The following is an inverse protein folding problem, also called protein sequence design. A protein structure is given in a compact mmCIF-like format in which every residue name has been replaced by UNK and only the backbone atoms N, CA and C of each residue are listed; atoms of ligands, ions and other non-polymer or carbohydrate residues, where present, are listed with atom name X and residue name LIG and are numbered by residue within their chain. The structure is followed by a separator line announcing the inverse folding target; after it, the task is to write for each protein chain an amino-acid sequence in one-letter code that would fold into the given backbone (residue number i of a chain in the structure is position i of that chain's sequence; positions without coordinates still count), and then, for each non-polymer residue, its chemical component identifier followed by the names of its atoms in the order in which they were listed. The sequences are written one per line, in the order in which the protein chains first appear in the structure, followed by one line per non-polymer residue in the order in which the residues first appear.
data_IF_772321008796
#
_entry.id   IF_772321008796
#
_cell.length_a   1.000
_cell.length_b   1.000
_cell.length_c   1.000
_cell.angle_alpha   90.00
_cell.angle_beta   90.00
_cell.angle_gamma   90.00
#
_symmetry.space_group_name_H-M   'P 1'
#
loop_
_entity.id
_entity.type
_entity.pdbx_description
1 polymer ?
#
# COMPACT_ATOMS: atom_id res chain seq x y z
N UNK A 1 -33.23 -2.68 11.21
CA UNK A 1 -31.65 -1.76 11.60
C UNK A 1 -30.60 -2.28 10.32
N UNK A 2 -31.12 -3.02 9.65
CA UNK A 2 -30.29 -3.51 8.37
C UNK A 2 -29.80 -2.18 7.41
N UNK A 3 -30.26 -1.44 7.26
CA UNK A 3 -29.87 -0.28 5.75
C UNK A 3 -29.23 0.61 6.57
N UNK A 4 -28.80 1.63 7.73
CA UNK A 4 -28.21 1.87 8.40
C UNK A 4 -26.93 1.58 8.74
N UNK A 5 -26.45 0.54 8.93
CA UNK A 5 -25.14 -0.42 9.31
C UNK A 5 -24.49 -0.38 7.77
N UNK A 6 -25.67 -1.10 6.68
CA UNK A 6 -24.92 -0.90 5.30
C UNK A 6 -24.11 0.81 5.24
N UNK A 7 -24.63 1.57 5.04
CA UNK A 7 -24.38 3.22 5.04
C UNK A 7 -23.38 3.33 5.51
N UNK A 8 -23.16 2.69 7.01
CA UNK A 8 -22.35 3.46 7.79
C UNK A 8 -20.74 2.73 7.79
N UNK A 9 -20.65 0.95 6.87
CA UNK A 9 -19.33 0.66 6.30
C UNK A 9 -19.15 1.06 4.99
N UNK A 10 -20.21 1.84 4.27
CA UNK A 10 -19.27 2.22 3.24
C UNK A 10 -18.87 3.87 3.76
N UNK A 11 -19.36 4.79 4.67
CA UNK A 11 -18.79 5.75 5.24
C UNK A 11 -17.31 5.56 5.67
N UNK A 12 -16.98 4.75 6.51
CA UNK A 12 -15.83 4.22 6.92
C UNK A 12 -15.14 3.86 5.96
N UNK A 13 -15.53 2.82 4.74
CA UNK A 13 -14.55 2.63 3.18
C UNK A 13 -14.29 4.18 2.38
N UNK A 14 -15.15 4.84 2.67
CA UNK A 14 -14.68 5.84 1.72
C UNK A 14 -13.70 7.15 3.15
N UNK A 15 -14.04 6.97 3.79
CA UNK A 15 -13.19 7.73 4.90
C UNK A 15 -11.93 6.89 4.84
N UNK A 16 -11.35 5.74 4.80
CA UNK A 16 -10.33 5.45 4.49
C UNK A 16 -9.63 5.40 3.48
N UNK A 17 -10.15 5.33 2.32
CA UNK A 17 -10.19 5.51 0.93
C UNK A 17 -9.33 7.28 1.37
N UNK A 18 -10.30 8.20 1.71
CA UNK A 18 -9.67 9.63 1.49
C UNK A 18 -8.26 10.14 2.40
N UNK A 19 -8.61 9.33 3.81
CA UNK A 19 -7.38 9.13 4.36
C UNK A 19 -6.11 9.06 3.36
N UNK A 20 -6.12 7.91 3.05
CA UNK A 20 -4.95 7.44 1.83
C UNK A 20 -4.53 8.23 0.71
N UNK A 21 -5.98 9.09 -0.13
CA UNK A 21 -5.41 9.86 -0.64
C UNK A 21 -4.71 11.28 -0.20
N UNK A 22 -4.53 11.27 1.03
CA UNK A 22 -3.81 12.59 1.34
C UNK A 22 -2.13 12.38 1.68
N UNK A 23 -2.40 10.75 2.32
CA UNK A 23 -0.62 10.10 2.79
C UNK A 23 -0.11 9.87 1.33
N UNK A 24 -0.68 9.37 0.07
CA UNK A 24 0.03 9.39 -0.89
C UNK A 24 0.83 10.18 -1.64
N UNK A 25 1.00 11.24 -0.94
CA UNK A 25 2.15 12.45 -1.43
C UNK A 25 3.52 11.64 -1.55
N UNK A 26 3.84 10.63 -1.13
CA UNK A 26 4.92 9.57 -0.96
C UNK A 26 4.75 9.97 -2.84
N UNK A 27 4.02 9.86 -3.41
CA UNK A 27 4.16 9.66 -5.62
C UNK A 27 4.11 10.46 -6.12
N UNK A 28 3.80 11.74 -5.42
CA UNK A 28 4.00 13.06 -5.82
C UNK A 28 6.20 13.68 -5.32
N UNK A 29 6.35 12.68 -4.54
CA UNK A 29 7.97 13.17 -4.37
C UNK A 29 8.68 13.67 -5.67
N UNK A 30 8.56 12.70 -6.95
CA UNK A 30 9.53 12.74 -7.98
C UNK A 30 9.22 14.15 -8.39
N UNK A 31 7.94 15.18 -7.69
CA UNK A 31 8.38 16.99 -8.39
C UNK A 31 9.01 17.51 -7.52
N UNK A 32 8.72 17.15 -6.27
CA UNK A 32 9.07 17.81 -5.07
C UNK A 32 10.63 18.08 -5.34
N UNK A 33 11.09 16.36 -5.39
CA UNK A 33 12.57 16.21 -5.56
C UNK A 33 13.15 16.94 -6.86
N UNK A 34 12.75 17.07 -7.77
CA UNK A 34 13.15 18.00 -8.89
C UNK A 34 13.01 19.54 -8.74
N UNK A 35 11.62 20.08 -8.06
CA UNK A 35 12.30 21.49 -7.27
C UNK A 35 13.51 21.93 -6.66
N UNK A 36 13.37 20.49 -5.83
CA UNK A 36 14.67 20.98 -4.42
C UNK A 36 16.13 20.56 -5.56
N UNK A 37 16.04 20.02 -6.55
CA UNK A 37 17.49 20.09 -7.19
C UNK A 37 17.56 20.96 -8.04
N UNK A 38 16.25 21.88 -8.56
CA UNK A 38 16.55 23.14 -9.48
C UNK A 38 16.73 24.79 -8.32
N UNK A 39 15.99 24.45 -7.56
CA UNK A 39 15.98 25.57 -6.53
C UNK A 39 17.11 26.22 -5.77
N UNK A 40 16.96 24.74 -4.75
CA UNK A 40 18.12 24.34 -3.74
C UNK A 40 19.61 24.34 -4.14
N UNK A 41 19.68 23.85 -5.35
CA UNK A 41 20.72 23.36 -5.75
C UNK A 41 21.38 21.74 -5.11
N UNK A 42 20.46 21.03 -4.62
CA UNK A 42 20.56 20.07 -4.47
C UNK A 42 20.98 18.52 -5.17
N UNK A 43 21.99 17.68 -4.65
CA UNK A 43 22.21 16.63 -6.16
C UNK A 43 20.92 16.14 -5.61
N UNK A 44 20.89 14.97 -6.63
CA UNK A 44 19.86 13.88 -6.72
C UNK A 44 19.74 13.04 -5.62
N UNK A 45 20.52 12.93 -5.24
CA UNK A 45 20.24 11.83 -4.16
C UNK A 45 20.70 12.16 -2.65
N UNK A 46 20.84 14.09 -2.72
CA UNK A 46 19.77 14.49 -1.37
C UNK A 46 18.93 14.79 -1.76
N UNK A 47 18.22 14.92 -2.47
CA UNK A 47 16.49 14.83 -3.02
C UNK A 47 16.40 13.52 -2.15
N UNK A 48 16.66 12.74 -2.67
CA UNK A 48 16.10 11.40 -2.64
C UNK A 48 16.05 10.83 -1.06
N UNK A 49 17.10 11.29 -0.15
CA UNK A 49 17.27 10.93 1.48
C UNK A 49 15.60 11.12 1.92
N UNK A 50 15.32 12.35 1.91
CA UNK A 50 13.98 12.39 2.98
C UNK A 50 13.00 11.09 2.63
N UNK A 51 12.72 11.16 0.87
CA UNK A 51 11.76 10.07 0.74
C UNK A 51 11.68 8.35 0.92
N UNK A 52 13.51 8.49 0.70
CA UNK A 52 14.00 7.05 1.22
C UNK A 52 13.44 6.97 2.50
N UNK A 53 13.83 7.41 3.69
CA UNK A 53 14.00 7.30 4.89
C UNK A 53 12.38 7.58 5.15
N UNK A 54 11.34 8.20 4.35
CA UNK A 54 10.04 8.21 4.55
C UNK A 54 9.46 6.56 4.77
N UNK A 55 9.84 6.16 3.05
CA UNK A 55 9.61 4.85 2.90
C UNK A 55 9.85 3.50 3.96
N UNK A 56 11.41 3.96 4.48
CA UNK A 56 11.68 3.05 5.89
C UNK A 56 10.73 2.84 7.04
N UNK A 57 10.74 4.43 7.44
CA UNK A 57 10.06 4.83 8.72
C UNK A 57 8.59 4.13 8.18
N UNK A 58 7.21 4.43 6.94
CA UNK A 58 6.77 3.90 6.69
C UNK A 58 6.56 2.63 7.15
N UNK A 59 7.02 1.81 6.22
CA UNK A 59 6.94 0.48 6.56
C UNK A 59 7.21 -0.18 8.05
N UNK A 60 8.44 0.37 8.62
CA UNK A 60 8.19 0.03 10.17
C UNK A 60 6.83 0.09 11.02
N UNK A 61 6.79 1.77 10.91
CA UNK A 61 5.28 2.35 11.62
C UNK A 61 3.82 1.36 11.13
N UNK A 62 4.02 1.13 10.14
CA UNK A 62 2.69 0.17 9.74
C UNK A 62 2.41 -1.14 10.75
N UNK A 63 3.71 -1.68 11.48
CA UNK A 63 3.69 -2.46 12.28
C UNK A 63 2.94 -2.06 13.46
N UNK A 64 3.64 -0.78 13.93
CA UNK A 64 3.17 0.12 15.20
C UNK A 64 1.96 0.56 14.90
N UNK A 65 1.60 1.22 14.12
CA UNK A 65 0.33 1.51 14.14
C UNK A 65 -0.50 0.73 13.63
N UNK A 66 -0.46 -0.40 13.20
CA UNK A 66 -1.71 -1.64 13.19
C UNK A 66 -1.62 -2.28 14.62
N UNK A 67 -0.18 -2.37 15.37
CA UNK A 67 -0.72 -2.75 16.73
C UNK A 67 -1.62 -1.74 17.80
N UNK A 68 -1.46 -0.27 16.91
CA UNK A 68 -2.07 0.39 17.90
C UNK A 68 -3.25 0.43 17.73
N UNK A 69 -3.56 0.39 16.59
CA UNK A 69 -5.37 0.39 16.12
C UNK A 69 -5.91 -0.89 16.41
N UNK A 70 -5.48 -2.07 16.62
CA UNK A 70 -5.74 -2.97 17.41
C UNK A 70 -6.51 -2.95 18.36
N UNK A 71 -5.64 -1.97 19.29
CA UNK A 71 -6.03 -1.78 20.57
C UNK A 71 -6.00 -0.97 21.38
N UNK A 72 -6.23 0.33 20.52
CA UNK A 72 -6.85 1.36 20.92
C UNK A 72 -8.12 1.70 20.29
N UNK A 73 -8.34 1.57 18.85
CA UNK A 73 -8.98 1.50 17.79
C UNK A 73 -8.69 2.36 16.84
N UNK A 74 -9.07 2.41 15.45
CA UNK A 74 -8.49 3.06 14.49
C UNK A 74 -8.82 3.97 14.45
N UNK A 75 -9.68 5.17 15.15
CA UNK A 75 -10.38 6.58 15.28
C UNK A 75 -8.80 7.33 15.50
N UNK A 76 -8.25 7.01 16.76
CA UNK A 76 -7.54 7.12 17.25
C UNK A 76 -6.12 7.42 16.98
N UNK A 77 -5.71 6.20 16.08
CA UNK A 77 -4.38 6.24 15.42
C UNK A 77 -4.41 7.04 14.68
N UNK A 78 -5.16 6.94 12.83
CA UNK A 78 -5.93 7.80 12.38
C UNK A 78 -5.50 9.19 12.41
N UNK A 79 -6.26 9.51 13.57
CA UNK A 79 -6.46 11.42 13.97
C UNK A 79 -4.60 11.58 14.79
N UNK A 80 -3.97 10.24 14.92
CA UNK A 80 -2.43 11.07 15.33
C UNK A 80 -1.88 11.08 14.26
N UNK A 81 -2.13 10.07 13.25
CA UNK A 81 -1.56 9.98 11.57
C UNK A 81 -1.89 11.22 11.15
N UNK A 82 -2.85 11.92 11.13
CA UNK A 82 -3.23 12.92 10.92
C UNK A 82 -2.52 14.38 11.15
N UNK A 83 -2.27 14.20 12.47
CA UNK A 83 -1.58 15.03 13.64
C UNK A 83 0.08 15.66 13.04
N UNK A 84 0.48 14.29 12.77
CA UNK A 84 1.94 14.25 12.55
C UNK A 84 1.80 14.37 10.87
N UNK A 85 1.36 13.87 9.98
CA UNK A 85 1.43 14.52 8.42
C UNK A 85 1.82 16.01 8.38
N UNK A 86 0.30 16.78 9.60
CA UNK A 86 0.78 17.79 9.32
C UNK A 86 1.75 18.62 9.97
N UNK A 87 2.12 18.53 11.47
CA UNK A 87 3.50 18.58 11.88
C UNK A 87 5.01 18.23 10.58
N UNK A 88 5.10 16.93 10.54
CA UNK A 88 6.18 16.77 9.34
C UNK A 88 5.99 17.63 8.38
N UNK A 89 4.89 18.15 7.59
CA UNK A 89 4.72 18.66 6.44
C UNK A 89 5.37 19.74 6.94
N UNK A 90 4.61 20.46 7.78
CA UNK A 90 4.79 21.66 8.34
C UNK A 90 5.95 22.21 9.03
N UNK A 91 7.03 21.34 9.61
CA UNK A 91 8.19 21.51 10.13
C UNK A 91 9.08 21.22 8.84
N UNK A 92 8.73 20.53 7.70
CA UNK A 92 9.96 20.54 6.30
C UNK A 92 9.66 21.98 5.56
N UNK A 93 8.60 22.66 5.61
CA UNK A 93 8.15 24.21 5.36
C UNK A 93 9.49 25.00 5.96
N UNK A 94 9.91 24.53 7.06
CA UNK A 94 11.11 25.65 7.43
C UNK A 94 12.61 24.89 7.20
N UNK A 95 13.00 24.40 6.60
CA UNK A 95 13.66 23.95 5.64
C UNK A 95 14.19 24.52 4.67
N UNK A 96 15.74 24.80 4.78
CA UNK A 96 16.62 25.61 4.03
C UNK A 96 17.32 24.65 3.01
N UNK A 97 18.20 25.54 1.98
CA UNK A 97 19.19 24.67 1.14
C UNK A 97 19.90 23.78 1.85
N UNK A 98 20.58 24.22 2.93
CA UNK A 98 21.71 24.38 4.48
C UNK A 98 20.78 22.75 5.26
N UNK A 99 19.61 22.80 5.16
CA UNK A 99 19.22 22.10 6.65
C UNK A 99 18.28 20.78 6.55
N UNK A 100 19.13 20.01 4.95
CA UNK A 100 18.72 19.04 4.35
C UNK A 100 18.08 18.31 5.97
N UNK A 101 18.78 17.83 6.93
CA UNK A 101 18.44 17.02 8.33
C UNK A 101 17.06 17.69 8.49
N UNK A 102 16.52 18.99 8.77
CA UNK A 102 15.33 19.22 8.86
C UNK A 102 14.31 18.52 8.00
N UNK A 103 14.54 18.92 6.66
CA UNK A 103 13.36 17.83 6.20
C UNK A 103 13.44 16.11 6.25
N UNK A 104 14.96 16.04 6.40
CA UNK A 104 14.75 14.49 7.01
C UNK A 104 14.01 13.82 7.93
N UNK A 105 13.80 14.96 9.01
CA UNK A 105 13.34 14.95 9.95
C UNK A 105 10.96 14.87 10.06
N UNK A 106 11.24 15.76 9.25
CA UNK A 106 10.42 16.23 8.95
C UNK A 106 9.34 15.43 8.01
N UNK A 107 9.75 15.72 6.64
CA UNK A 107 9.01 14.37 5.72
C UNK A 107 9.56 13.48 6.24
N UNK A 108 10.46 12.51 5.99
CA UNK A 108 11.16 11.47 5.77
C UNK A 108 10.48 10.72 7.78
N UNK A 109 11.09 11.28 8.64
CA UNK A 109 10.52 10.27 10.04
C UNK A 109 9.08 10.74 10.12
N UNK A 110 8.64 12.15 10.42
CA UNK A 110 7.58 12.49 10.97
C UNK A 110 6.08 11.94 10.11
N UNK A 111 6.18 12.54 8.64
CA UNK A 111 5.49 11.99 7.79
C UNK A 111 5.28 10.98 7.48
N UNK A 112 6.70 9.95 7.39
CA UNK A 112 6.62 8.83 7.16
C UNK A 112 6.13 7.74 8.24
N UNK A 113 5.82 8.40 9.98
CA UNK A 113 5.46 7.76 10.97
C UNK A 113 3.72 8.49 10.58
N UNK A 114 3.63 9.25 10.05
CA UNK A 114 1.53 9.60 9.88
C UNK A 114 1.60 8.60 8.76
N UNK A 115 2.41 8.37 7.78
CA UNK A 115 2.24 7.19 6.55
C UNK A 115 1.40 5.76 7.06
N UNK A 116 2.29 5.03 7.92
CA UNK A 116 2.26 3.93 8.77
C UNK A 116 0.94 3.77 9.74
N UNK A 117 0.57 4.95 10.48
CA UNK A 117 -0.48 5.20 11.55
C UNK A 117 -1.71 5.52 10.56
N UNK A 118 -1.58 6.35 9.48
CA UNK A 118 -2.73 6.17 8.94
C UNK A 118 -3.00 5.18 7.87
N UNK A 119 -2.38 4.40 6.92
CA UNK A 119 -2.64 3.70 6.21
C UNK A 119 -2.95 2.33 6.93
N UNK A 120 -2.12 1.98 7.99
CA UNK A 120 -2.39 0.36 8.62
C UNK A 120 -3.82 1.03 9.98
N UNK A 121 -4.81 2.49 9.64
CA UNK A 121 -6.19 2.60 10.35
C UNK A 121 -7.03 2.59 9.27
N UNK A 122 -6.84 2.53 8.26
CA UNK A 122 -7.96 2.56 7.43
C UNK A 122 -8.69 1.17 7.10
N UNK A 123 -7.48 -0.03 6.40
CA UNK A 123 -8.24 -1.35 5.94
C UNK A 123 -8.77 -1.59 6.83
N UNK A 124 -8.40 -2.44 7.72
CA UNK A 124 -8.75 -2.95 8.85
C UNK A 124 -10.31 -2.88 9.19
N UNK A 125 -10.29 -1.64 10.05
CA UNK A 125 -12.27 -1.17 10.08
C UNK A 125 -12.92 -1.10 8.89
N UNK A 126 -12.65 -0.88 7.91
CA UNK A 126 -13.51 -1.20 6.68
C UNK A 126 -14.10 -2.50 6.14
N UNK A 127 -13.07 -3.44 6.50
CA UNK A 127 -13.38 -4.77 5.75
C UNK A 127 -13.88 -5.62 7.33
N UNK A 128 -14.18 -4.71 8.29
CA UNK A 128 -15.10 -5.46 9.50
C UNK A 128 -16.12 -5.55 8.98
N UNK A 129 -17.14 -4.24 8.25
CA UNK A 129 -18.27 -4.15 7.95
C UNK A 129 -18.83 -5.12 7.04
N UNK A 130 -17.97 -5.41 6.12
CA UNK A 130 -18.65 -6.36 5.10
C UNK A 130 -18.30 -7.77 5.64
N UNK A 131 -19.65 -8.83 4.20
CA UNK A 131 -18.88 -10.28 4.40
C UNK A 131 -17.46 -10.27 3.81
N UNK A 132 -17.55 -11.82 4.33
CA UNK A 132 -16.04 -12.36 4.22
C UNK A 132 -15.89 -12.33 1.93
N UNK A 133 -16.50 -12.36 1.50
CA UNK A 133 -16.49 -12.27 0.25
C UNK A 133 -16.80 -11.21 -0.40
N UNK A 134 -16.56 -10.22 0.25
CA UNK A 134 -15.90 -8.79 -0.34
C UNK A 134 -14.81 -8.00 0.12
N UNK A 135 -14.20 -8.61 1.37
CA UNK A 135 -12.73 -8.12 1.41
C UNK A 135 -11.91 -7.75 0.60
N UNK A 136 -11.65 -8.69 -0.47
CA UNK A 136 -10.67 -7.88 -2.00
C UNK A 136 -11.13 -6.70 -2.25
N UNK A 137 -13.05 -6.61 -2.89
CA UNK A 137 -13.37 -4.96 -2.88
C UNK A 137 -12.95 -4.41 -1.88
N UNK A 138 -13.31 -4.40 -0.67
CA UNK A 138 -13.50 -2.92 0.32
C UNK A 138 -11.89 -2.94 0.58
N UNK A 139 -11.23 -3.52 0.89
CA UNK A 139 -9.74 -3.22 0.82
C UNK A 139 -9.04 -2.96 -0.54
N UNK A 140 -9.47 -3.51 -1.69
CA UNK A 140 -8.88 -2.62 -2.90
C UNK A 140 -9.65 -1.37 -2.74
N UNK A 141 -10.29 -0.66 -2.84
CA UNK A 141 -11.15 0.55 -2.72
C UNK A 141 -10.31 1.39 -1.75
N UNK A 142 -10.25 0.92 -0.76
CA UNK A 142 -9.38 1.51 0.50
C UNK A 142 -8.38 1.79 -0.43
N UNK A 143 -7.14 1.11 -0.38
CA UNK A 143 -5.71 1.25 -0.51
C UNK A 143 -5.93 1.84 -2.04
N UNK A 144 -7.00 1.65 -3.11
CA UNK A 144 -7.20 2.39 -4.23
C UNK A 144 -6.57 4.14 -4.10
N UNK A 145 -7.33 4.98 -2.92
CA UNK A 145 -6.65 6.10 -2.66
C UNK A 145 -5.59 6.36 -2.38
N UNK A 146 -4.38 5.42 -1.85
CA UNK A 146 -3.38 5.77 -1.53
C UNK A 146 -2.59 5.75 -3.23
N UNK A 147 -3.00 4.82 -4.35
CA UNK A 147 -2.81 4.73 -5.64
C UNK A 147 -3.06 5.99 -6.22
N UNK A 148 -4.25 6.32 -6.65
CA UNK A 148 -5.02 7.94 -6.77
C UNK A 148 -4.21 9.06 -6.39
N UNK A 149 -3.70 8.96 -5.83
CA UNK A 149 -3.31 10.32 -4.80
C UNK A 149 -2.47 11.13 -5.70
N UNK A 150 -1.35 10.30 -6.72
CA UNK A 150 -0.90 11.13 -7.71
C UNK A 150 -1.19 11.62 -8.64
N UNK A 151 -3.09 11.25 -9.00
CA UNK A 151 -3.56 11.86 -9.81
C UNK A 151 -3.86 13.27 -9.87
N UNK A 152 -4.13 13.63 -8.17
CA UNK A 152 -4.46 15.21 -8.13
C UNK A 152 -3.04 15.71 -7.29
N UNK A 153 -2.31 15.04 -6.27
CA UNK A 153 -1.21 15.55 -5.27
C UNK A 153 0.22 15.87 -6.57
N UNK A 154 0.48 15.23 -7.39
CA UNK A 154 1.67 16.12 -8.64
C UNK A 154 0.64 16.78 -9.26
N UNK A 155 0.02 16.87 -9.59
CA UNK A 155 -0.76 18.51 -10.55
C UNK A 155 -0.52 19.72 -9.51
N UNK A 156 -1.10 19.45 -8.65
CA UNK A 156 -1.41 20.61 -7.06
C UNK A 156 -0.09 20.97 -6.71
N UNK A 157 1.04 20.01 -6.54
CA UNK A 157 1.87 20.05 -6.14
C UNK A 157 3.02 21.01 -7.19
N UNK A 158 3.08 21.06 -8.31
CA UNK A 158 3.28 21.48 -9.44
C UNK A 158 2.91 22.81 -9.39
N UNK A 159 1.95 23.05 -9.57
CA UNK A 159 1.10 24.74 -9.38
C UNK A 159 1.63 25.07 -8.03
N UNK A 160 1.70 24.76 -6.87
CA UNK A 160 2.04 25.17 -5.72
C UNK A 160 3.28 25.67 -5.54
N UNK A 161 4.37 24.69 -6.02
CA UNK A 161 5.70 24.89 -6.24
C UNK A 161 6.05 26.52 -7.39
N UNK A 162 5.21 26.42 -8.30
CA UNK A 162 4.84 27.05 -9.07
C UNK A 162 4.96 28.69 -8.81
N UNK A 163 3.74 28.70 -7.91
CA UNK A 163 3.21 29.86 -7.42
C UNK A 163 3.63 30.14 -5.92
N UNK A 164 4.30 29.37 -5.27
CA UNK A 164 4.40 29.93 -4.52
C UNK A 164 5.74 29.16 -3.65
N UNK A 165 6.25 28.38 -4.27
CA UNK A 165 7.73 28.26 -3.92
C UNK A 165 8.06 26.72 -2.89
N UNK A 166 8.87 26.39 -2.94
CA UNK A 166 9.26 24.62 -2.03
C UNK A 166 8.32 24.68 -0.97
N UNK A 167 9.16 26.26 0.65
CA UNK A 167 8.42 25.91 2.01
C UNK A 167 6.94 26.26 1.89
N UNK A 168 6.38 27.04 1.51
CA UNK A 168 4.95 27.41 0.98
C UNK A 168 4.03 25.95 0.68
N UNK A 169 4.49 25.98 -0.14
CA UNK A 169 4.31 24.06 -0.85
C UNK A 169 3.90 23.27 0.44
N UNK A 170 4.70 23.40 1.01
CA UNK A 170 4.93 22.25 2.33
C UNK A 170 4.17 22.62 3.58
N UNK A 171 3.95 24.05 3.60
CA UNK A 171 3.28 24.69 4.95
C UNK A 171 1.71 24.47 4.43
N UNK A 172 1.04 24.83 3.42
CA UNK A 172 -0.13 24.74 2.17
C UNK A 172 -0.51 23.03 2.52
N UNK A 173 0.37 21.95 2.04
CA UNK A 173 -0.09 20.81 2.11
C UNK A 173 -0.18 20.35 3.67
N UNK A 174 0.65 20.54 4.51
CA UNK A 174 0.62 20.18 5.83
C UNK A 174 -0.76 20.88 6.38
N UNK A 175 -1.20 21.50 6.34
CA UNK A 175 -2.45 22.14 6.96
C UNK A 175 -3.37 21.30 6.32
N UNK A 176 -3.27 21.11 4.87
CA UNK A 176 -4.60 20.44 3.88
C UNK A 176 -4.43 19.00 4.55
N UNK A 177 -2.89 18.11 5.09
CA UNK A 177 -3.37 17.34 5.64
C UNK A 177 -3.94 16.77 6.98
N UNK A 178 -3.62 17.68 8.08
CA UNK A 178 -3.91 17.83 8.89
C UNK A 178 -5.34 17.74 9.32
N UNK A 179 -6.08 18.99 8.69
CA UNK A 179 -6.86 19.18 8.51
C UNK A 179 -8.40 17.85 8.37
N UNK A 180 -7.90 17.67 6.82
CA UNK A 180 -8.41 16.53 6.06
C UNK A 180 -8.43 14.99 6.89
N UNK A 181 -7.16 14.63 6.94
CA UNK A 181 -7.28 13.27 7.73
C UNK A 181 -7.92 13.34 8.75
N UNK A 182 -7.27 14.19 9.64
CA UNK A 182 -8.39 14.18 11.50
C UNK A 182 -9.48 14.49 10.95
N UNK A 183 -10.59 14.87 9.97
CA UNK A 183 -11.55 15.55 9.77
C UNK A 183 -12.36 13.63 9.36
N UNK A 184 -11.70 13.09 8.38
CA UNK A 184 -12.05 11.37 7.84
C UNK A 184 -12.05 9.99 8.81
N UNK A 185 -11.17 10.79 9.58
CA UNK A 185 -10.78 10.10 11.14
C UNK A 185 -11.49 9.67 11.72
N UNK A 186 -12.49 10.62 12.13
CA UNK A 186 -13.75 10.66 12.85
C UNK A 186 -14.51 9.39 12.80
N UNK A 187 -14.41 9.27 11.49
CA UNK A 187 -15.94 8.35 11.18
C UNK A 187 -15.20 6.66 11.08
N UNK A 188 -13.66 6.61 11.70
CA UNK A 188 -13.32 5.55 11.37
C UNK A 188 -13.82 4.56 12.63
N UNK A 189 -13.89 3.51 12.52
CA UNK A 189 -15.33 2.80 13.63
C UNK A 189 -14.85 1.29 13.23
N UNK A 190 -14.46 0.48 14.74
CA UNK A 190 -14.67 -1.08 14.09
C UNK A 190 -16.62 -1.21 14.21
N UNK A 191 -17.60 -2.42 13.82
CA UNK A 191 -18.67 -2.47 13.94
C UNK A 191 -18.40 -2.95 15.31
N UNK A 192 -19.70 -2.68 16.19
CA UNK A 192 -19.81 -3.53 17.59
C UNK A 192 -19.99 -4.68 17.72
N UNK A 193 -19.56 -5.17 19.10
CA UNK A 193 -19.59 -6.55 19.28
C UNK A 193 -20.64 -7.32 19.17
N UNK A 194 -20.72 -8.46 18.09
CA UNK A 194 -21.94 -9.61 17.53
C UNK A 194 -22.65 -9.22 16.21
N UNK A 195 -21.83 -7.68 15.94
CA UNK A 195 -22.10 -7.43 14.41
C UNK A 195 -22.07 -8.46 13.41
N UNK A 196 -23.18 -8.77 12.63
CA UNK A 196 -23.31 -9.68 11.40
C UNK A 196 -23.43 -8.28 10.14
N UNK A 197 -22.48 -8.60 9.46
CA UNK A 197 -22.78 -7.99 8.07
C UNK A 197 -23.89 -8.28 7.06
N UNK A 198 -24.77 -7.45 6.72
CA UNK A 198 -25.59 -7.54 6.27
C UNK A 198 -25.56 -9.12 4.72
N UNK A 199 -26.53 -9.79 4.38
CA UNK A 199 -26.68 -11.22 3.56
C UNK A 199 -25.52 -12.19 4.35
N UNK A 200 -25.14 -12.32 5.44
CA UNK A 200 -24.41 -13.44 5.82
C UNK A 200 -26.27 -14.37 6.28
N UNK A 201 -26.46 -15.29 6.11
CA UNK A 201 -27.51 -16.08 6.72
C UNK A 201 -27.33 -15.59 8.50
N UNK A 202 -28.69 -15.66 8.90
CA UNK A 202 -28.55 -16.19 10.81
C UNK A 202 -28.53 -17.13 10.55
N UNK A 203 -27.22 -17.12 12.03
CA UNK A 203 -27.21 -18.03 12.53
C UNK A 203 -27.65 -18.91 12.79
N UNK A 204 -28.13 -20.39 12.04
CA UNK A 204 -29.46 -21.29 12.69
C UNK A 204 -29.04 -22.36 13.75
N UNK A 205 -27.60 -22.24 13.81
CA UNK A 205 -27.35 -23.11 15.10
C UNK A 205 -25.87 -23.06 15.38
N UNK A 206 -25.84 -22.71 17.23
CA UNK A 206 -24.17 -22.59 17.47
C UNK A 206 -23.32 -23.57 17.17
N UNK A 207 -23.82 -24.67 16.73
CA UNK A 207 -22.92 -26.24 16.11
C UNK A 207 -22.48 -25.97 15.61
N UNK A 208 -22.34 -25.01 14.69
CA UNK A 208 -21.60 -25.11 13.00
C UNK A 208 -20.70 -23.74 12.65
N UNK A 209 -20.51 -22.67 13.82
CA UNK A 209 -19.39 -22.13 13.73
C UNK A 209 -18.19 -22.58 14.59
N UNK A 210 -17.40 -23.40 13.44
CA UNK A 210 -15.87 -23.28 13.63
C UNK A 210 -15.68 -21.87 14.07
N UNK A 211 -15.49 -21.69 14.96
CA UNK A 211 -14.73 -20.11 15.05
C UNK A 211 -13.57 -20.11 14.45
N UNK A 212 -13.18 -19.41 13.35
CA UNK A 212 -11.79 -19.34 12.43
C UNK A 212 -11.02 -18.72 13.39
N UNK A 213 -9.59 -19.54 13.71
CA UNK A 213 -8.93 -19.00 15.13
C UNK A 213 -8.39 -17.40 13.85
N UNK A 214 -8.92 -16.70 15.12
CA UNK A 214 -7.85 -15.08 14.89
C UNK A 214 -6.62 -15.35 15.63
N UNK A 215 -5.66 -15.32 14.78
CA UNK A 215 -4.18 -15.53 15.10
C UNK A 215 -3.64 -13.90 15.70
N UNK A 216 -2.76 -14.38 16.47
CA UNK A 216 -1.89 -13.06 17.25
C UNK A 216 -0.60 -13.05 16.57
N UNK A 217 -0.07 -12.19 16.30
CA UNK A 217 1.05 -11.48 15.46
C UNK A 217 2.62 -12.92 16.09
N UNK A 218 2.29 -13.20 17.28
CA UNK A 218 3.64 -14.43 17.86
C UNK A 218 2.98 -15.60 17.16
N UNK A 219 1.57 -16.33 16.89
CA UNK A 219 1.44 -17.43 16.39
C UNK A 219 1.09 -17.01 14.79
N UNK A 220 1.13 -15.93 14.22
CA UNK A 220 1.55 -15.07 12.79
C UNK A 220 2.72 -15.78 12.15
N UNK A 221 3.70 -15.57 13.02
CA UNK A 221 5.33 -15.73 12.45
C UNK A 221 6.04 -16.85 12.70
N UNK A 222 5.22 -17.95 13.72
CA UNK A 222 5.48 -19.26 13.40
C UNK A 222 5.03 -20.05 12.41
N UNK A 223 4.18 -19.79 11.80
CA UNK A 223 3.67 -20.31 10.49
C UNK A 223 4.61 -19.94 9.52
N UNK A 224 4.38 -21.37 8.45
CA UNK A 224 5.59 -21.18 7.46
C UNK A 224 4.44 -20.53 6.30
N UNK A 225 3.31 -19.96 6.44
CA UNK A 225 2.35 -19.39 5.65
C UNK A 225 3.11 -17.90 5.39
N UNK A 226 3.28 -17.59 6.21
CA UNK A 226 3.89 -16.05 6.63
C UNK A 226 4.71 -15.19 6.20
N UNK A 227 5.90 -16.25 5.89
CA UNK A 227 7.39 -16.58 5.05
C UNK A 227 7.09 -16.41 3.70
N UNK A 228 5.66 -17.18 3.37
CA UNK A 228 5.48 -17.36 1.87
C UNK A 228 4.79 -15.95 1.42
N UNK A 229 3.90 -15.86 2.47
CA UNK A 229 3.20 -14.35 1.63
C UNK A 229 4.39 -13.30 1.99
N UNK A 230 4.91 -13.25 2.79
CA UNK A 230 6.49 -12.30 2.86
C UNK A 230 6.96 -12.00 2.00
N UNK A 231 7.54 -13.05 1.51
CA UNK A 231 8.50 -13.31 0.20
C UNK A 231 7.82 -13.08 -0.74
N UNK A 232 6.85 -13.53 -1.07
CA UNK A 232 5.67 -13.13 -2.59
C UNK A 232 5.16 -11.84 -2.76
N UNK A 233 4.97 -11.19 -1.65
CA UNK A 233 4.75 -9.68 -1.24
C UNK A 233 5.75 -8.82 -2.04
N UNK A 234 7.46 -9.19 -1.18
CA UNK A 234 8.56 -8.76 -1.45
C UNK A 234 9.37 -8.62 -2.88
N UNK A 235 8.57 -10.11 -3.72
CA UNK A 235 8.79 -10.23 -4.77
C UNK A 235 8.27 -9.31 -6.03
N UNK A 236 6.54 -9.44 -5.70
CA UNK A 236 6.07 -8.56 -6.22
C UNK A 236 5.85 -6.65 -6.15
N UNK A 237 6.48 -6.15 -5.05
CA UNK A 237 7.09 -4.80 -4.96
C UNK A 237 8.47 -4.96 -5.40
N UNK A 238 9.52 -5.54 -5.53
CA UNK A 238 10.82 -5.98 -5.79
C UNK A 238 10.62 -5.05 -7.65
N UNK A 239 9.53 -6.22 -8.04
CA UNK A 239 9.86 -6.04 -9.86
C UNK A 239 9.07 -4.84 -10.05
N UNK A 240 7.77 -4.16 -9.00
CA UNK A 240 6.87 -2.65 -9.55
C UNK A 240 7.52 -1.63 -9.56
N UNK A 241 8.34 -1.37 -8.20
CA UNK A 241 9.32 -0.35 -7.40
C UNK A 241 10.42 -0.18 -8.22
N UNK A 242 11.18 -1.05 -8.82
CA UNK A 242 12.34 -1.19 -9.61
C UNK A 242 11.99 -0.61 -10.96
N UNK A 243 10.74 -0.10 -11.39
CA UNK A 243 10.48 -0.09 -12.87
C UNK A 243 9.76 1.30 -12.27
N UNK A 244 9.02 1.87 -11.22
CA UNK A 244 8.61 3.20 -10.57
C UNK A 244 9.93 4.07 -10.23
N UNK A 245 10.51 3.76 -10.03
CA UNK A 245 12.15 4.62 -9.35
C UNK A 245 12.68 4.78 -11.13
N UNK A 246 12.39 4.22 -12.21
CA UNK A 246 13.49 4.59 -12.98
C UNK A 246 12.61 4.30 -14.48
N UNK A 247 11.53 4.60 -14.46
CA UNK A 247 10.58 4.24 -16.02
C UNK A 247 10.81 5.02 -16.28
N UNK A 248 11.35 6.54 -16.04
CA UNK A 248 11.65 7.40 -17.16
C UNK A 248 12.56 7.64 -17.78
N UNK A 249 13.86 7.16 -17.47
CA UNK A 249 15.14 6.38 -17.59
C UNK A 249 15.03 5.73 -18.20
N UNK A 250 14.21 4.81 -18.35
CA UNK A 250 14.54 3.06 -19.03
C UNK A 250 13.33 3.51 -20.50
N UNK A 251 12.32 4.37 -20.24
CA UNK A 251 11.96 4.65 -21.47
C UNK A 251 12.55 5.77 -22.62
N UNK A 252 13.39 6.87 -21.65
CA UNK A 252 14.09 7.38 -22.73
C UNK A 252 15.37 6.92 -23.36
N UNK A 253 15.72 5.24 -22.74
CA UNK A 253 16.55 4.21 -23.29
C UNK A 253 16.41 4.01 -24.18
N UNK A 254 14.21 2.90 -23.96
CA UNK A 254 13.80 2.51 -25.33
C UNK A 254 13.24 3.79 -26.30
N UNK A 255 13.24 4.63 -26.00
CA UNK A 255 12.75 5.52 -26.89
C UNK A 255 13.80 6.80 -27.00
N UNK A 256 14.97 6.88 -27.53
CA UNK A 256 15.51 8.18 -27.06
C UNK A 256 14.87 9.51 -27.78
N UNK A 257 14.03 9.35 -28.83
CA UNK A 257 13.01 10.56 -29.43
C UNK A 257 11.98 10.61 -28.52
N UNK A 258 11.79 10.21 -27.57
CA UNK A 258 10.29 10.38 -26.78
C UNK A 258 10.18 11.64 -25.42
N UNK A 259 9.51 12.44 -25.84
CA UNK A 259 9.17 13.70 -24.85
C UNK A 259 7.95 13.08 -23.98
N UNK A 260 7.41 12.07 -24.03
CA UNK A 260 6.20 11.62 -23.27
C UNK A 260 7.11 10.69 -21.61
N UNK A 261 7.97 10.30 -21.70
CA UNK A 261 8.22 10.14 -20.39
C UNK A 261 7.63 10.17 -18.83
N UNK A 262 6.90 11.46 -18.68
CA UNK A 262 6.39 12.09 -17.40
C UNK A 262 4.58 11.59 -17.57
N UNK A 263 4.28 11.61 -18.88
CA UNK A 263 3.23 10.88 -18.88
C UNK A 263 3.43 9.08 -18.91
N UNK A 264 4.26 8.53 -19.00
CA UNK A 264 4.36 6.94 -18.95
C UNK A 264 4.30 6.88 -17.24
N UNK A 265 4.64 8.16 -16.28
CA UNK A 265 4.92 7.30 -14.86
C UNK A 265 3.14 8.22 -14.47
N UNK A 266 2.63 8.66 -15.36
CA UNK A 266 0.91 9.13 -14.71
C UNK A 266 0.11 8.53 -15.01
N UNK A 267 0.64 7.60 -16.44
CA UNK A 267 -0.30 6.36 -16.91
C UNK A 267 -0.21 5.17 -16.03
N UNK A 268 1.40 5.00 -15.17
CA UNK A 268 1.96 3.96 -14.17
C UNK A 268 0.59 4.11 -12.99
N UNK A 269 0.77 5.34 -12.94
CA UNK A 269 -0.08 5.45 -11.42
C UNK A 269 -1.25 5.33 -11.71
N UNK A 270 -2.11 5.37 -13.00
CA UNK A 270 -3.11 5.10 -12.89
C UNK A 270 -3.50 3.86 -13.11
N UNK A 271 -2.75 3.17 -13.70
CA UNK A 271 -2.61 1.27 -13.69
C UNK A 271 -2.58 0.80 -11.98
N UNK A 272 -2.01 2.02 -11.40
CA UNK A 272 -1.76 1.02 -10.50
C UNK A 272 -2.87 1.49 -9.16
N UNK A 273 -3.48 2.83 -9.55
CA UNK A 273 -4.76 2.64 -8.72
C UNK A 273 -5.80 2.15 -9.47
N UNK A 274 -6.08 2.04 -10.85
CA UNK A 274 -7.05 0.83 -11.26
C UNK A 274 -6.87 -0.76 -10.89
N UNK A 275 -5.55 -1.03 -10.97
CA UNK A 275 -4.97 -2.61 -10.72
C UNK A 275 -5.23 -3.32 -9.26
N UNK A 276 -5.45 -2.26 -8.26
CA UNK A 276 -5.60 -2.08 -6.62
C UNK A 276 -7.36 -2.43 -6.94
N UNK A 277 -8.59 -1.84 -7.19
CA UNK A 277 -9.95 -2.00 -7.70
C UNK A 277 -10.39 -3.56 -8.42
N UNK A 278 -9.32 -3.49 -9.45
CA UNK A 278 -9.68 -4.84 -10.25
C UNK A 278 -9.44 -6.17 -9.59
N UNK A 279 -8.10 -6.17 -8.98
CA UNK A 279 -7.79 -7.01 -8.47
C UNK A 279 -8.31 -6.99 -6.89
N UNK A 280 -9.08 -6.40 -6.15
CA UNK A 280 -9.63 -6.60 -5.21
C UNK A 280 -11.31 -7.54 -5.32
N UNK A 281 -11.52 -6.92 -6.61
CA UNK A 281 -12.98 -7.68 -6.97
C UNK A 281 -12.15 -9.27 -7.57
N UNK A 282 -11.70 -9.10 -8.43
CA UNK A 282 -10.94 -10.26 -8.99
C UNK A 282 -10.14 -11.83 -7.77
N UNK A 283 -9.68 -11.02 -7.25
CA UNK A 283 -9.56 -12.03 -6.17
C UNK A 283 -10.40 -12.60 -5.11
N UNK A 284 -11.41 -12.06 -4.83
CA UNK A 284 -12.84 -12.20 -4.26
C UNK A 284 -13.66 -13.57 -4.93
N UNK A 285 -13.55 -13.32 -6.21
CA UNK A 285 -14.31 -14.35 -7.35
C UNK A 285 -13.01 -15.39 -7.38
N UNK A 286 -11.93 -15.40 -7.82
CA UNK A 286 -10.99 -16.88 -8.25
C UNK A 286 -10.05 -17.18 -7.07
N UNK A 287 -10.30 -16.37 -5.85
CA UNK A 287 -9.53 -16.41 -4.67
C UNK A 287 -8.27 -15.91 -4.75
N UNK A 288 -7.50 -15.86 -3.60
CA UNK A 288 -6.47 -15.47 -3.52
C UNK A 288 -5.39 -15.33 -4.22
N UNK A 289 -4.42 -17.05 -4.23
CA UNK A 289 -3.29 -17.05 -4.52
C UNK A 289 -3.44 -17.45 -6.17
N UNK A 290 -4.84 -17.68 -6.58
CA UNK A 290 -4.79 -17.91 -7.87
C UNK A 290 -4.45 -16.30 -8.69
N UNK A 291 -4.83 -15.17 -8.15
CA UNK A 291 -5.36 -13.73 -8.12
C UNK A 291 -3.75 -13.51 -8.09
N UNK A 292 -2.70 -13.88 -6.99
CA UNK A 292 -1.38 -14.04 -6.87
C UNK A 292 -0.85 -14.38 -7.83
N UNK A 293 -0.88 -15.27 -8.94
CA UNK A 293 -0.53 -16.40 -9.70
C UNK A 293 -0.69 -15.71 -11.15
N UNK A 294 -1.98 -15.06 -11.55
CA UNK A 294 -1.98 -14.25 -12.31
C UNK A 294 -1.35 -12.58 -12.56
N UNK A 295 -1.49 -12.28 -11.22
CA UNK A 295 -0.63 -11.06 -11.37
C UNK A 295 0.64 -11.22 -11.63
N UNK A 296 1.44 -12.47 -10.57
CA UNK A 296 2.73 -12.68 -10.96
C UNK A 296 2.96 -12.83 -12.37
N UNK A 297 2.67 -13.95 -13.08
CA UNK A 297 2.92 -14.16 -14.28
C UNK A 297 2.87 -12.72 -15.10
N UNK A 298 1.46 -11.96 -15.04
CA UNK A 298 0.97 -10.70 -15.95
C UNK A 298 2.43 -9.82 -16.08
N UNK A 299 3.01 -9.69 -14.45
CA UNK A 299 3.70 -9.27 -14.33
C UNK A 299 5.14 -9.46 -15.06
N UNK A 300 5.76 -11.12 -14.97
CA UNK A 300 6.78 -11.17 -16.10
C UNK A 300 6.52 -11.15 -17.20
N UNK A 301 5.35 -11.12 -18.18
CA UNK A 301 5.43 -11.13 -19.37
C UNK A 301 5.25 -9.56 -19.62
N UNK A 302 5.16 -8.59 -19.35
CA UNK A 302 5.25 -7.37 -19.47
C UNK A 302 6.59 -6.95 -18.65
N UNK A 303 7.73 -7.67 -18.07
CA UNK A 303 8.73 -7.05 -17.94
C UNK A 303 9.49 -7.96 -18.83
N UNK A 304 9.23 -9.26 -19.37
CA UNK A 304 9.79 -9.20 -20.65
C UNK A 304 9.63 -8.48 -22.08
N UNK A 305 8.49 -8.23 -22.39
CA UNK A 305 7.82 -7.28 -23.65
C UNK A 305 8.57 -6.30 -23.32
N UNK A 306 9.08 -5.33 -22.11
CA UNK A 306 8.93 -4.30 -21.78
C UNK A 306 10.65 -3.88 -22.62
N UNK A 307 11.42 -5.09 -22.46
CA UNK A 307 12.66 -5.15 -23.49
C UNK A 307 12.72 -4.87 -24.72
N UNK A 308 11.01 -5.09 -25.74
CA UNK A 308 10.78 -5.16 -27.09
C UNK A 308 10.45 -3.39 -27.30
N UNK A 309 9.06 -2.98 -26.15
CA UNK A 309 8.72 -1.80 -25.88
C UNK A 309 9.73 -0.31 -26.63
N UNK A 310 9.63 0.05 -28.35
CA UNK A 310 10.36 0.67 -28.60
C UNK A 310 9.77 2.21 -28.76
N UNK A 311 8.18 1.64 -28.90
CA UNK A 311 7.42 2.98 -29.29
C UNK A 311 6.66 3.59 -28.06
N UNK A 312 5.73 5.02 -28.29
CA UNK A 312 5.44 5.29 -27.23
C UNK A 312 4.27 4.92 -26.71
N UNK A 313 3.49 4.01 -27.65
CA UNK A 313 2.21 3.42 -27.44
C UNK A 313 2.33 2.37 -26.36
N UNK A 314 3.58 1.39 -27.16
CA UNK A 314 3.90 -0.09 -25.90
C UNK A 314 4.56 0.40 -25.24
N UNK A 315 5.13 1.59 -24.46
CA UNK A 315 5.78 1.98 -23.99
C UNK A 315 4.49 2.74 -22.46
N UNK A 316 3.56 3.23 -22.81
CA UNK A 316 2.36 3.60 -22.52
C UNK A 316 1.70 2.44 -21.66
N UNK A 317 1.52 1.37 -22.81
CA UNK A 317 0.82 0.11 -22.28
C UNK A 317 1.47 -0.86 -21.09
N UNK A 318 2.75 -0.70 -21.81
CA UNK A 318 4.05 -1.42 -20.90
C UNK A 318 3.66 -0.56 -18.83
N UNK A 319 4.20 0.82 -19.41
CA UNK A 319 3.64 1.31 -17.82
C UNK A 319 2.21 1.39 -17.45
N UNK A 320 1.29 1.24 -18.03
CA UNK A 320 0.11 0.60 -17.59
C UNK A 320 -0.53 -0.59 -16.86
N UNK A 321 0.76 -1.52 -17.78
CA UNK A 321 0.69 -2.86 -16.77
C UNK A 321 1.01 -3.24 -15.76
N UNK A 322 2.55 -2.62 -15.67
CA UNK A 322 3.47 -2.56 -14.55
C UNK A 322 2.35 -2.05 -13.43
N UNK A 323 1.96 -0.94 -13.48
CA UNK A 323 1.43 -0.08 -12.38
C UNK A 323 0.17 -0.75 -11.87
N UNK A 324 -0.48 -1.62 -13.07
CA UNK A 324 -1.66 -2.72 -12.59
C UNK A 324 -1.42 -3.47 -11.52
N UNK A 325 -0.16 -4.52 -12.07
CA UNK A 325 0.36 -5.59 -11.24
C UNK A 325 0.47 -5.31 -10.03
N UNK A 326 1.70 -4.26 -10.07
CA UNK A 326 2.00 -3.41 -8.58
C UNK A 326 1.07 -3.05 -7.65
N UNK A 327 -0.11 -2.63 -7.79
CA UNK A 327 -1.32 -2.00 -7.32
C UNK A 327 -2.10 -3.31 -7.06
N UNK A 328 -1.94 -4.30 -7.60
CA UNK A 328 -2.98 -5.41 -7.62
C UNK A 328 -2.31 -5.88 -6.36
N UNK A 329 -0.83 -6.18 -6.19
CA UNK A 329 -0.36 -6.60 -5.03
C UNK A 329 -0.41 -6.21 -3.61
N UNK A 330 -0.79 -4.93 -3.85
CA UNK A 330 -1.14 -4.03 -2.54
C UNK A 330 -2.55 -4.45 -1.84
N UNK A 331 -3.62 -4.61 -3.05
CA UNK A 331 -5.14 -5.07 -2.90
C UNK A 331 -5.44 -6.17 -2.17
N UNK A 332 -4.32 -7.08 -2.54
CA UNK A 332 -4.36 -8.70 -2.22
C UNK A 332 -3.82 -9.29 -1.20
N UNK A 333 -2.68 -8.90 -1.14
CA UNK A 333 -1.76 -9.37 0.38
C UNK A 333 -2.41 -8.86 1.76
N UNK A 334 -3.18 -7.64 1.58
CA UNK A 334 -4.06 -7.86 2.64
C UNK A 334 -5.12 -8.15 2.93
N UNK A 335 -5.63 -8.37 2.18
CA UNK A 335 -6.71 -9.08 2.06
C UNK A 335 -6.76 -10.50 2.54
N UNK A 336 -5.38 -11.21 1.64
CA UNK A 336 -4.85 -12.59 1.87
C UNK A 336 -4.68 -12.44 3.61
N UNK A 337 -3.99 -11.85 4.28
CA UNK A 337 -3.88 -11.60 5.49
C UNK A 337 -4.55 -11.82 6.00
N UNK A 338 -5.95 -11.15 6.15
CA UNK A 338 -7.22 -11.13 6.85
C UNK A 338 -7.95 -12.35 6.63
N UNK A 339 -7.75 -12.89 5.23
CA UNK A 339 -8.51 -14.35 5.24
C UNK A 339 -7.61 -15.42 5.56
N UNK A 340 -6.23 -15.06 6.09
CA UNK A 340 -5.38 -16.53 6.67
C UNK A 340 -5.40 -16.39 7.89
N UNK A 341 -5.05 -15.04 8.60
CA UNK A 341 -5.25 -14.82 9.73
C UNK A 341 -5.98 -14.18 11.01
N UNK A 342 -7.46 -14.14 10.17
CA UNK A 342 -8.26 -13.00 10.96
C UNK A 342 -8.40 -11.91 10.86
N UNK A 343 -9.33 -10.94 11.12
CA UNK A 343 -9.58 -9.89 11.66
C UNK A 343 -9.10 -9.03 12.82
N UNK A 344 -9.43 -9.77 14.05
CA UNK A 344 -9.29 -9.17 15.22
C UNK A 344 -7.78 -8.24 15.22
N UNK A 345 -6.49 -8.96 14.81
CA UNK A 345 -5.43 -8.43 15.04
C UNK A 345 -4.81 -7.87 13.28
N UNK A 346 -5.82 -7.77 12.67
CA UNK A 346 -5.68 -7.73 11.09
C UNK A 346 -4.48 -6.81 10.99
N UNK A 347 -5.02 -5.26 11.84
CA UNK A 347 -3.59 -4.24 11.87
C UNK A 347 -1.87 -4.90 11.74
N UNK A 348 -1.66 -5.16 13.08
CA UNK A 348 -0.65 -5.42 13.22
C UNK A 348 0.15 -7.30 12.37
N UNK A 349 -0.73 -7.78 12.70
CA UNK A 349 -0.54 -9.24 11.10
C UNK A 349 0.13 -9.00 9.82
N UNK A 350 -1.19 -7.79 9.27
CA UNK A 350 -0.50 -7.10 7.57
C UNK A 350 0.44 -5.83 7.99
N UNK A 351 1.16 -5.64 9.05
CA UNK A 351 2.15 -4.65 9.08
C UNK A 351 3.14 -5.59 9.09
N UNK A 352 3.30 -6.89 10.03
CA UNK A 352 4.06 -7.31 9.11
C UNK A 352 4.69 -7.73 8.06
N UNK A 353 3.35 -8.23 7.38
CA UNK A 353 3.83 -8.95 6.29
C UNK A 353 4.07 -7.77 4.91
N UNK A 354 3.66 -6.45 5.53
CA UNK A 354 4.06 -4.94 4.78
C UNK A 354 5.26 -4.77 5.08
N UNK A 355 6.20 -4.86 5.80
CA UNK A 355 7.47 -5.08 5.76
C UNK A 355 8.13 -5.22 4.57
N UNK A 356 7.95 -6.53 4.15
CA UNK A 356 8.04 -7.18 2.95
C UNK A 356 8.05 -5.78 1.34
N UNK A 357 7.40 -4.92 1.38
CA UNK A 357 7.10 -3.82 0.61
C UNK A 357 7.96 -2.99 0.75
N UNK A 358 8.87 -2.67 2.10
CA UNK A 358 9.62 -1.90 2.11
C UNK A 358 11.35 -2.19 1.78
N UNK A 359 11.18 -3.99 2.02
CA UNK A 359 12.68 -4.68 1.50
C UNK A 359 12.67 -4.68 0.22
N UNK A 360 11.41 -5.02 -1.00
CA UNK A 360 11.39 -4.88 -1.94
C UNK A 360 11.95 -3.89 -2.55
N UNK A 361 11.08 -3.00 -2.47
CA UNK A 361 11.32 -1.61 -2.83
C UNK A 361 13.00 -1.07 -2.90
N UNK A 362 13.31 -1.38 -1.30
CA UNK A 362 14.93 -0.84 -1.25
C UNK A 362 15.68 -1.51 -2.20
N UNK A 363 15.68 -3.11 -2.01
CA UNK A 363 16.46 -4.02 -3.50
C UNK A 363 16.04 -3.95 -4.75
N UNK A 364 14.67 -3.41 -5.01
CA UNK A 364 14.39 -3.67 -6.14
C UNK A 364 14.90 -2.36 -6.97
N UNK A 365 15.26 -0.98 -6.47
CA UNK A 365 15.64 0.23 -7.18
C UNK A 365 17.42 0.38 -6.99
N UNK A 366 18.21 -0.58 -5.80
CA UNK A 366 19.29 -0.76 -5.81
C UNK A 366 19.80 -1.49 -6.64
N UNK A 367 19.03 -2.84 -7.03
CA UNK A 367 19.63 -3.35 -8.35
C UNK A 367 19.90 -2.99 -9.66
N UNK A 368 18.12 -2.19 -9.49
CA UNK A 368 18.47 -1.65 -10.85
C UNK A 368 19.37 -0.42 -10.85
N UNK A 369 19.42 0.32 -10.25
CA UNK A 369 20.56 1.20 -10.88
C UNK A 369 21.94 0.39 -10.58
N UNK A 370 22.64 -0.86 -9.90
CA UNK A 370 24.09 -0.93 -9.88
C UNK A 370 23.71 -2.26 -11.21
N UNK A 371 22.82 -2.70 -11.91
CA UNK A 371 23.07 -3.03 -13.05
C UNK A 371 23.20 -1.96 -14.28
N UNK A 372 22.59 -1.07 -14.15
CA UNK A 372 22.67 0.31 -15.14
C UNK A 372 23.72 0.98 -15.29
N UNK A 373 24.67 0.86 -13.95
CA UNK A 373 25.95 1.47 -13.53
C UNK A 373 27.07 0.49 -14.17
N UNK A 374 26.82 -0.50 -14.37
CA UNK A 374 27.90 -1.76 -14.82
C UNK A 374 27.56 -1.94 -16.18
N UNK A 375 26.36 -1.55 -16.60
CA UNK A 375 26.00 -2.22 -18.11
C UNK A 375 25.71 -1.10 -18.73
N UNK A 376 25.25 0.14 -18.52
CA UNK A 376 24.47 1.04 -19.12
C UNK A 376 23.15 0.59 -19.60
N UNK A 377 22.76 -0.48 -18.86
CA UNK A 377 21.61 -0.43 -19.71
C UNK A 377 20.15 -1.61 -18.74
N UNK A 378 18.77 -1.21 -18.86
CA UNK A 378 18.12 -1.53 -18.03
C UNK A 378 17.85 -3.01 -18.38
N UNK A 379 18.12 -3.74 -19.83
CA UNK A 379 18.02 -5.18 -20.22
C UNK A 379 17.75 -5.87 -19.48
N UNK A 380 18.71 -5.90 -18.57
CA UNK A 380 19.36 -6.47 -17.22
C UNK A 380 18.60 -7.54 -16.10
N UNK A 381 18.15 -5.96 -16.30
CA UNK A 381 17.10 -5.40 -14.86
C UNK A 381 15.62 -6.27 -15.23
N UNK A 382 14.79 -6.00 -16.49
CA UNK A 382 14.08 -6.70 -16.45
C UNK A 382 14.06 -7.94 -16.32
N UNK A 383 15.38 -8.81 -16.86
CA UNK A 383 15.33 -10.09 -16.66
C UNK A 383 15.29 -10.81 -15.30
N UNK A 384 16.09 -9.87 -14.58
CA UNK A 384 16.14 -9.97 -13.04
C UNK A 384 14.38 -10.07 -12.63
N UNK A 385 13.61 -8.88 -12.98
CA UNK A 385 12.05 -8.98 -12.52
C UNK A 385 11.53 -9.95 -12.79
N UNK A 386 11.48 -10.31 -14.60
CA UNK A 386 10.97 -11.72 -14.69
C UNK A 386 11.20 -12.99 -13.51
N UNK A 387 12.30 -13.10 -13.59
CA UNK A 387 13.02 -14.25 -12.60
C UNK A 387 12.28 -14.21 -11.67
N UNK A 388 12.20 -13.05 -10.73
CA UNK A 388 11.81 -12.68 -9.48
C UNK A 388 10.25 -12.62 -9.12
N UNK A 389 9.59 -12.58 -10.67
CA UNK A 389 7.98 -12.55 -10.56
C UNK A 389 7.50 -13.95 -10.91
N UNK A 390 8.41 -14.83 -11.88
CA UNK A 390 8.07 -16.32 -11.80
C UNK A 390 8.24 -17.01 -10.74
N UNK A 391 9.32 -16.96 -9.50
CA UNK A 391 9.28 -17.41 -8.00
C UNK A 391 8.00 -16.88 -7.68
N UNK A 392 7.79 -15.57 -7.58
CA UNK A 392 6.57 -15.06 -6.91
C UNK A 392 5.29 -16.08 -7.56
N UNK A 393 5.32 -16.38 -8.84
CA UNK A 393 4.43 -17.22 -9.40
C UNK A 393 4.40 -18.58 -8.69
N UNK A 394 5.83 -19.50 -8.98
CA UNK A 394 5.85 -20.54 -8.03
C UNK A 394 5.82 -20.83 -6.46
N UNK A 395 6.25 -19.62 -5.82
CA UNK A 395 5.58 -19.33 -4.53
C UNK A 395 3.62 -19.24 -4.14
N UNK A 396 3.53 -19.17 -5.02
CA UNK A 396 1.52 -18.89 -5.14
C UNK A 396 0.81 -19.75 -5.08
N UNK A 397 1.60 -21.44 -6.28
CA UNK A 397 1.48 -22.89 -5.84
C UNK A 397 1.50 -23.43 -4.54
N UNK A 398 2.23 -22.87 -4.15
CA UNK A 398 2.23 -24.13 -2.78
C UNK A 398 1.65 -23.49 -1.65
N UNK A 399 1.37 -22.04 -1.86
CA UNK A 399 0.98 -21.20 -0.64
C UNK A 399 -0.13 -22.09 -0.21
N UNK A 400 -0.73 -22.28 0.92
CA UNK A 400 -2.26 -23.20 1.32
C UNK A 400 -2.37 -22.02 2.53
N UNK A 401 -3.60 -21.81 2.54
CA UNK A 401 -4.08 -21.25 4.00
C UNK A 401 -3.70 -21.90 5.00
N UNK A 402 -3.63 -21.37 6.75
CA UNK A 402 -3.26 -22.25 7.62
C UNK A 402 -4.32 -23.08 7.77
N UNK A 403 -4.09 -24.40 8.50
CA UNK A 403 -4.98 -25.39 8.64
C UNK A 403 -5.50 -24.61 10.12
N UNK A 404 -7.07 -24.41 9.96
CA UNK A 404 -8.00 -23.92 10.83
C UNK A 404 -8.07 -24.98 11.89
N UNK A 405 -7.53 -24.67 13.21
CA UNK A 405 -7.16 -25.14 14.50
C UNK A 405 -8.49 -25.03 14.78
N UNK A 406 -9.23 -25.88 14.71
CA UNK A 406 -10.65 -25.95 15.46
C UNK A 406 -10.66 -25.58 16.75
N UNK A 407 -10.59 -24.76 17.72
CA UNK A 407 -10.22 -24.62 18.77
C UNK A 407 -12.10 -25.12 19.53
N UNK A 408 -12.01 -26.35 20.09
CA UNK A 408 -13.34 -27.12 20.77
C UNK A 408 -13.43 -26.41 21.84
N UNK A 409 -14.04 -25.12 22.11
CA UNK A 409 -14.53 -24.51 23.45
C UNK A 409 -15.52 -25.72 23.55
N UNK A 410 -14.41 -26.58 24.73
CA UNK A 410 -15.65 -27.24 26.19
C UNK A 410 -16.88 -26.21 26.89
N UNK A 411 -17.81 -26.01 25.98
CA UNK A 411 -18.63 -25.69 26.75
C UNK A 411 -19.33 -26.52 27.94
N UNK A 412 -18.51 -25.95 29.42
CA UNK A 412 -19.16 -26.71 30.89
C UNK A 412 -20.52 -26.89 30.38
N UNK A 413 -21.08 -28.23 30.31
CA UNK A 413 -22.42 -28.72 30.40
C UNK A 413 -23.16 -27.78 31.70
N UNK A 414 -24.55 -27.20 30.85
CA UNK A 414 -24.92 -26.69 32.60
C UNK A 414 -25.78 -28.04 32.93
N UNK A 415 -24.87 -27.87 34.30
CA UNK A 415 -25.83 -28.05 35.28
C UNK A 415 -27.27 -28.59 35.41
N UNK A 416 -27.51 -29.36 35.06
CA UNK A 416 -29.17 -29.65 34.84
C UNK A 416 -29.43 -29.43 36.09
N UNK A 417 -30.13 -28.33 36.83
CA UNK A 417 -30.90 -27.79 38.70
C UNK A 417 -32.09 -28.75 38.51
N UNK A 418 -31.70 -29.84 39.36
CA UNK A 418 -33.22 -30.91 39.66
C UNK A 418 -34.03 -30.01 40.68
#
# INVERSE_FOLDING_TARGET
MSEGSNARGWVVTFSGTAINLCLGVLYAWSVIGKALTKEWGWTAAQANVPYAVACGVFAVMMVVGGRLQDKVGPRWVATAGGVMAGIGMIMSSFATKESMMLMVVGFGIIAGTAMGFGYSSATPPAVKWFPPHRKGQITGLVVAGYGCASVYLSPLTTSLLKNYGINQTFMILGIFFLVAICLFAQNLKNPPVGYIPPGMPAVSSPKHQAARHEYDWHEMVKTPQFYLLWLMFCFGSFAGLMVIGSLAKMAAQQNPATTLAPIFVAILAAGNAGGRIVAGFVSDKLGRMRTVLLIALGQAVIMYLFHFFTSDILLALGSAGVGACYGANLAVFPSTTFDYYGTKNGGVNYGLVFTSWGVGGIFGGMVAGKIFDMTKSYNTSFMVAVVICLLQAGLSFITKPPQTILVTKDIPAAKAAD
#
